data_IF_927620555009
#
_entry.id   IF_927620555009
#
_cell.length_a   1.000
_cell.length_b   1.000
_cell.length_c   1.000
_cell.angle_alpha   90.00
_cell.angle_beta   90.00
_cell.angle_gamma   90.00
#
_symmetry.space_group_name_H-M   'P 1'
#
loop_
_entity.id
_entity.type
_entity.pdbx_description
1 polymer ?
#
# COMPACT_ATOMS: atom_id res chain seq x y z
N UNK A 1 -42.07 3.46 29.56
CA UNK A 1 -40.93 3.29 28.64
C UNK A 1 -41.12 2.09 28.53
N UNK A 2 -40.86 1.70 27.45
CA UNK A 2 -40.77 0.16 26.69
C UNK A 2 -39.46 -0.25 26.74
N UNK A 3 -39.36 -1.88 27.18
CA UNK A 3 -37.76 -2.39 26.80
C UNK A 3 -37.48 -2.61 25.52
N UNK A 4 -36.83 -2.40 24.64
CA UNK A 4 -36.29 -2.49 23.16
C UNK A 4 -35.50 -3.85 23.51
N UNK A 5 -35.84 -4.66 22.18
CA UNK A 5 -35.40 -6.25 22.33
C UNK A 5 -34.57 -6.17 21.81
N UNK A 6 -33.11 -6.40 21.80
CA UNK A 6 -32.41 -6.79 20.33
C UNK A 6 -32.02 -8.13 20.16
N UNK A 7 -31.89 -8.50 19.45
CA UNK A 7 -31.87 -9.42 18.84
C UNK A 7 -30.48 -9.71 18.07
N UNK A 8 -29.27 -10.79 18.62
CA UNK A 8 -27.75 -10.97 17.47
C UNK A 8 -27.47 -11.74 18.59
N UNK A 9 -25.78 -12.10 18.32
CA UNK A 9 -24.92 -12.91 19.23
C UNK A 9 -24.27 -12.78 20.24
N UNK A 10 -24.69 -12.92 21.43
CA UNK A 10 -24.40 -12.88 23.08
C UNK A 10 -22.84 -13.15 23.64
N UNK A 11 -22.26 -14.13 22.31
CA UNK A 11 -20.99 -14.33 22.20
C UNK A 11 -19.98 -14.95 21.07
N UNK A 12 -20.18 -13.02 20.45
CA UNK A 12 -19.14 -13.25 19.11
C UNK A 12 -17.91 -13.84 19.16
N UNK A 13 -17.55 -14.03 17.60
CA UNK A 13 -16.14 -14.29 17.75
C UNK A 13 -15.47 -13.03 17.36
N UNK A 14 -14.25 -13.08 17.71
CA UNK A 14 -13.18 -12.06 17.25
C UNK A 14 -12.75 -12.14 16.15
N UNK A 15 -12.79 -10.88 14.86
CA UNK A 15 -12.51 -10.50 13.82
C UNK A 15 -13.43 -10.76 12.95
N UNK A 16 -14.40 -11.47 13.48
CA UNK A 16 -15.88 -11.98 12.73
C UNK A 16 -17.03 -10.30 12.90
N UNK A 17 -17.77 -10.36 11.45
CA UNK A 17 -18.72 -9.37 11.49
C UNK A 17 -20.10 -9.94 11.83
N UNK A 18 -20.26 -9.28 12.87
CA UNK A 18 -21.98 -9.61 13.41
C UNK A 18 -22.93 -8.39 13.35
N UNK A 19 -23.94 -9.72 12.86
CA UNK A 19 -25.28 -8.32 12.72
C UNK A 19 -26.52 -8.56 14.33
N UNK A 20 -26.89 -7.61 14.24
CA UNK A 20 -27.72 -7.10 15.69
C UNK A 20 -28.99 -6.10 14.76
N UNK A 21 -29.96 -6.69 15.73
CA UNK A 21 -31.36 -6.33 15.14
C UNK A 21 -32.23 -6.11 16.13
N UNK A 22 -33.50 -5.00 16.58
CA UNK A 22 -34.50 -5.00 16.93
C UNK A 22 -35.30 -5.79 16.93
N UNK A 23 -36.16 -6.66 18.16
CA UNK A 23 -37.31 -7.28 17.83
C UNK A 23 -38.24 -6.52 17.44
N UNK A 24 -38.89 -7.62 16.19
CA UNK A 24 -40.47 -6.72 16.24
C UNK A 24 -41.19 -7.59 16.72
N UNK A 25 -41.57 -8.19 18.11
CA UNK A 25 -42.54 -8.27 19.09
C UNK A 25 -43.26 -7.30 19.28
N UNK A 26 -42.91 -5.80 18.92
CA UNK A 26 -43.58 -4.52 18.70
C UNK A 26 -44.84 -4.61 17.76
N UNK A 27 -45.54 -5.81 17.29
CA UNK A 27 -46.93 -5.99 16.43
C UNK A 27 -47.74 -5.11 16.76
N UNK A 28 -48.08 -3.68 17.63
CA UNK A 28 -48.83 -2.97 18.01
C UNK A 28 -48.41 -1.47 17.18
N UNK A 29 -47.89 -1.55 16.57
CA UNK A 29 -47.60 -0.47 15.42
C UNK A 29 -47.53 -0.52 13.69
N UNK A 30 -47.96 -1.72 13.70
CA UNK A 30 -48.62 -1.80 12.30
C UNK A 30 -49.65 -1.46 11.79
N UNK A 31 -50.67 -0.92 12.46
CA UNK A 31 -52.04 -0.80 12.61
C UNK A 31 -52.30 0.63 12.08
N UNK A 32 -51.23 1.73 12.47
CA UNK A 32 -51.56 2.93 12.07
C UNK A 32 -50.54 4.35 11.63
N UNK A 33 -50.93 4.26 9.78
CA UNK A 33 -49.95 5.26 9.46
C UNK A 33 -49.98 6.45 9.47
N UNK A 34 -50.49 7.07 10.67
CA UNK A 34 -50.85 8.28 10.71
C UNK A 34 -50.11 9.05 12.19
N UNK A 35 -48.97 9.70 12.26
CA UNK A 35 -48.76 10.88 13.43
C UNK A 35 -47.86 10.03 14.62
N UNK A 36 -46.32 9.50 14.14
CA UNK A 36 -45.37 9.69 14.86
C UNK A 36 -43.91 9.91 13.94
N UNK A 37 -43.62 10.82 14.09
CA UNK A 37 -42.06 11.26 13.42
C UNK A 37 -41.29 9.49 13.56
N UNK A 38 -40.87 9.24 12.56
CA UNK A 38 -40.14 7.36 12.82
C UNK A 38 -38.45 8.13 14.14
N UNK A 39 -38.58 8.41 15.01
CA UNK A 39 -37.98 8.25 15.92
C UNK A 39 -36.44 7.59 15.67
N UNK A 40 -35.50 7.75 15.22
CA UNK A 40 -33.87 7.35 14.85
C UNK A 40 -34.08 6.56 15.74
N UNK A 41 -33.50 5.65 15.65
CA UNK A 41 -33.02 4.55 16.27
C UNK A 41 -31.67 4.47 16.16
N UNK A 42 -30.44 4.91 17.48
CA UNK A 42 -28.90 4.53 17.47
C UNK A 42 -28.65 3.55 18.51
N UNK A 43 -27.06 3.28 18.02
CA UNK A 43 -26.96 2.02 19.02
C UNK A 43 -25.20 2.32 19.07
N UNK A 44 -24.65 1.95 20.54
CA UNK A 44 -23.63 1.64 21.16
C UNK A 44 -23.06 0.96 21.74
N UNK A 45 -21.79 0.50 22.16
CA UNK A 45 -21.46 -0.52 22.68
C UNK A 45 -20.59 0.60 23.74
N UNK A 46 -21.28 -0.28 25.29
CA UNK A 46 -20.63 -0.15 26.25
C UNK A 46 -19.71 -0.71 26.58
N UNK A 47 -18.16 -0.38 27.22
CA UNK A 47 -17.45 -1.18 27.74
C UNK A 47 -17.41 -1.07 28.97
N UNK A 48 -17.08 -1.63 29.83
CA UNK A 48 -16.76 -1.88 31.75
C UNK A 48 -15.22 -2.25 31.63
N UNK A 49 -14.51 -1.17 32.06
CA UNK A 49 -13.27 -1.19 32.36
C UNK A 49 -13.05 -1.08 34.30
N UNK A 50 -11.59 -0.71 34.94
CA UNK A 50 -11.74 -0.65 35.61
C UNK A 50 -12.21 0.91 36.38
N UNK A 51 -12.37 1.62 35.93
CA UNK A 51 -12.56 3.04 35.89
C UNK A 51 -14.43 2.92 36.30
N UNK A 52 -15.28 2.01 35.27
CA UNK A 52 -16.83 2.04 35.12
C UNK A 52 -17.04 1.60 33.93
N UNK A 53 -18.05 1.97 33.41
CA UNK A 53 -18.62 1.93 32.21
C UNK A 53 -18.54 2.82 31.54
N UNK A 54 -18.24 3.42 30.24
CA UNK A 54 -17.93 4.09 28.90
C UNK A 54 -18.42 3.77 27.78
N UNK A 55 -18.81 4.61 26.78
CA UNK A 55 -18.76 4.59 25.70
C UNK A 55 -18.00 4.27 25.05
N UNK A 56 -17.25 3.21 23.69
CA UNK A 56 -16.26 3.00 22.97
C UNK A 56 -16.66 4.10 21.78
N UNK A 57 -15.36 4.90 21.37
CA UNK A 57 -15.57 6.44 20.30
C UNK A 57 -15.55 5.26 19.50
N UNK A 58 -16.48 6.09 18.03
CA UNK A 58 -16.70 5.36 16.85
C UNK A 58 -17.61 4.45 17.07
N UNK A 59 -18.28 4.55 17.85
CA UNK A 59 -19.51 3.06 17.68
C UNK A 59 -20.92 3.22 17.66
N UNK A 60 -21.24 4.59 17.28
CA UNK A 60 -22.78 5.05 17.05
C UNK A 60 -22.79 4.77 15.59
N UNK A 61 -24.15 3.78 15.96
CA UNK A 61 -24.21 3.46 14.51
C UNK A 61 -25.90 4.02 14.55
N UNK A 62 -26.29 4.00 12.92
CA UNK A 62 -28.03 4.23 13.07
C UNK A 62 -28.85 2.93 12.31
N UNK A 63 -30.46 2.71 12.47
CA UNK A 63 -30.84 2.27 11.73
C UNK A 63 -31.33 0.79 12.76
N UNK A 64 -32.30 0.26 12.05
CA UNK A 64 -33.24 -0.83 12.65
C UNK A 64 -32.30 -2.59 12.80
N UNK A 65 -30.91 -2.02 11.79
CA UNK A 65 -30.32 -3.42 11.53
C UNK A 65 -28.29 -2.43 11.92
N UNK A 66 -27.93 -3.31 12.57
CA UNK A 66 -26.68 -2.63 12.42
C UNK A 66 -25.07 -4.13 12.64
N UNK A 67 -24.19 -4.15 12.25
CA UNK A 67 -22.94 -4.74 12.28
C UNK A 67 -21.99 -4.00 13.01
N UNK A 68 -21.36 -5.16 13.85
CA UNK A 68 -20.46 -5.17 14.87
C UNK A 68 -19.39 -5.75 14.51
N UNK A 69 -18.05 -5.40 14.65
CA UNK A 69 -16.76 -6.38 14.64
C UNK A 69 -16.06 -6.53 15.48
N UNK A 70 -15.77 -7.15 16.56
CA UNK A 70 -15.22 -7.53 17.98
C UNK A 70 -13.74 -7.53 17.70
N UNK A 71 -12.57 -6.73 18.56
CA UNK A 71 -11.69 -7.23 18.56
C UNK A 71 -10.79 -7.92 19.26
N UNK A 72 -9.46 -8.11 19.55
CA UNK A 72 -8.78 -8.52 20.51
C UNK A 72 -8.78 -7.86 22.12
N UNK A 73 -8.88 -6.52 22.19
CA UNK A 73 -8.95 -5.82 22.91
C UNK A 73 -10.39 -5.97 23.64
N UNK A 74 -11.68 -6.51 22.81
CA UNK A 74 -13.20 -6.92 23.26
C UNK A 74 -12.74 -7.83 24.46
N UNK A 75 -11.77 -8.37 24.16
CA UNK A 75 -11.68 -9.46 25.20
C UNK A 75 -10.78 -8.96 26.60
N UNK A 76 -10.57 -7.85 26.67
CA UNK A 76 -9.99 -7.67 27.93
C UNK A 76 -10.81 -6.70 28.52
N UNK A 77 -11.69 -6.30 28.32
CA UNK A 77 -13.06 -5.65 29.17
C UNK A 77 -14.16 -6.88 30.27
N UNK A 78 -14.21 -6.26 31.13
CA UNK A 78 -14.74 -6.57 32.58
C UNK A 78 -15.66 -7.48 31.66
N UNK A 79 -16.80 -6.24 31.36
CA UNK A 79 -17.80 -6.68 30.42
C UNK A 79 -18.29 -5.52 29.52
N UNK A 80 -19.48 -6.17 28.45
CA UNK A 80 -19.27 -5.35 27.20
C UNK A 80 -21.04 -5.67 26.96
N UNK A 81 -21.72 -4.32 26.94
CA UNK A 81 -23.28 -4.27 26.28
C UNK A 81 -23.78 -3.65 24.82
N UNK A 82 -24.17 -3.72 24.11
CA UNK A 82 -24.68 -3.17 23.32
C UNK A 82 -25.97 -2.67 23.69
N UNK A 83 -25.97 -1.30 23.26
CA UNK A 83 -27.53 0.04 23.82
C UNK A 83 -28.15 -0.17 22.62
N UNK A 84 -29.24 -0.15 22.81
CA UNK A 84 -29.68 0.94 21.69
C UNK A 84 -30.73 1.69 22.05
N UNK A 85 -31.16 2.68 21.72
CA UNK A 85 -31.82 4.21 21.56
C UNK A 85 -33.25 4.29 20.56
N UNK A 86 -34.38 4.58 20.99
CA UNK A 86 -35.26 5.00 19.81
C UNK A 86 -36.38 5.81 20.89
N UNK A 87 -35.84 7.15 20.60
CA UNK A 87 -36.98 8.04 21.36
C UNK A 87 -36.64 8.15 22.99
N UNK A 88 -37.62 7.58 23.70
CA UNK A 88 -37.35 7.68 25.14
C UNK A 88 -36.99 5.76 25.77
N UNK A 89 -37.29 5.05 24.58
CA UNK A 89 -37.63 3.74 24.60
C UNK A 89 -35.59 3.14 24.87
N UNK A 90 -35.32 2.73 25.55
CA UNK A 90 -34.00 2.09 25.37
C UNK A 90 -33.68 -0.03 25.85
N UNK A 91 -32.80 -0.46 25.13
CA UNK A 91 -32.54 -1.80 25.35
C UNK A 91 -31.16 -1.88 25.43
N UNK A 92 -30.78 -2.99 26.03
CA UNK A 92 -29.37 -3.37 26.11
C UNK A 92 -29.05 -5.11 26.38
N UNK A 93 -28.30 -5.44 25.40
CA UNK A 93 -27.48 -6.67 25.14
C UNK A 93 -26.49 -6.72 25.54
N UNK A 94 -25.78 -7.90 26.80
CA UNK A 94 -24.59 -8.01 27.22
C UNK A 94 -24.63 -8.77 26.59
N UNK A 95 -22.66 -8.97 26.25
CA UNK A 95 -22.35 -9.52 25.05
C UNK A 95 -20.59 -10.09 25.74
N UNK A 96 -20.43 -11.35 25.63
CA UNK A 96 -19.29 -12.15 25.87
C UNK A 96 -18.33 -12.42 24.94
N UNK A 97 -17.39 -11.54 23.78
CA UNK A 97 -16.57 -12.18 22.74
C UNK A 97 -16.18 -13.01 23.04
N UNK A 98 -15.49 -14.62 22.02
CA UNK A 98 -14.61 -15.44 22.46
C UNK A 98 -13.54 -14.70 21.42
N UNK A 99 -11.64 -15.73 21.92
CA UNK A 99 -11.27 -15.91 21.25
C UNK A 99 -11.65 -16.52 19.56
N UNK A 100 -11.19 -15.61 18.54
CA UNK A 100 -10.95 -16.69 17.05
C UNK A 100 -10.75 -18.18 17.34
N UNK A 101 -11.45 -18.90 16.83
CA UNK A 101 -10.73 -20.70 16.74
C UNK A 101 -9.44 -20.66 15.69
N UNK A 102 -9.39 -19.91 14.58
CA UNK A 102 -8.27 -19.85 13.75
C UNK A 102 -7.50 -18.27 13.93
N UNK A 103 -6.35 -18.53 14.73
CA UNK A 103 -5.68 -17.09 14.44
C UNK A 103 -5.03 -16.57 13.55
N UNK A 104 -5.02 -16.18 12.61
CA UNK A 104 -3.93 -15.42 11.81
C UNK A 104 -4.29 -13.94 11.14
N UNK A 105 -3.40 -13.69 10.34
CA UNK A 105 -3.06 -12.41 9.34
C UNK A 105 -4.17 -12.40 8.15
N UNK A 106 -4.81 -11.56 8.15
CA UNK A 106 -6.06 -11.29 7.75
C UNK A 106 -5.71 -10.32 6.46
N UNK A 107 -4.96 -9.11 6.17
CA UNK A 107 -4.17 -8.48 5.38
C UNK A 107 -3.09 -8.02 5.74
N UNK A 108 -2.35 -7.14 4.74
CA UNK A 108 -1.33 -6.58 5.06
C UNK A 108 -1.36 -4.90 4.34
N UNK A 109 -1.18 -4.21 4.35
CA UNK A 109 -1.44 -2.52 4.16
C UNK A 109 0.01 -1.81 4.20
N UNK A 110 -0.11 -1.18 3.17
CA UNK A 110 1.04 -0.54 3.03
C UNK A 110 0.59 0.97 3.42
N UNK A 111 1.47 1.98 4.22
CA UNK A 111 0.88 3.15 4.27
C UNK A 111 2.33 4.27 4.08
N UNK A 112 2.01 5.79 3.76
CA UNK A 112 3.04 6.47 3.68
C UNK A 112 3.89 6.86 5.18
N UNK A 113 4.26 7.79 5.30
CA UNK A 113 4.81 8.65 6.26
C UNK A 113 3.85 9.07 7.40
N UNK A 114 2.83 9.44 6.46
CA UNK A 114 1.51 10.37 7.21
C UNK A 114 0.44 9.33 7.78
N UNK A 115 0.70 8.45 7.77
CA UNK A 115 -0.13 6.94 7.73
C UNK A 115 -1.30 7.00 6.98
N UNK A 116 -1.27 7.46 5.66
CA UNK A 116 -2.18 7.35 4.73
C UNK A 116 -2.01 5.97 3.65
N UNK A 117 -3.23 5.38 3.35
CA UNK A 117 -2.73 4.70 1.99
C UNK A 117 -2.14 4.90 1.05
N UNK A 118 -1.29 4.06 0.70
CA UNK A 118 -0.69 4.42 -0.63
C UNK A 118 -1.62 3.68 -1.55
N UNK A 119 -1.98 4.67 -2.92
CA UNK A 119 -2.70 4.47 -3.82
C UNK A 119 -2.46 3.35 -4.81
N UNK A 120 -2.28 2.86 -5.52
CA UNK A 120 -2.43 1.96 -6.97
C UNK A 120 -1.57 2.76 -7.61
N UNK A 121 -0.30 2.81 -7.81
CA UNK A 121 0.22 3.61 -9.19
C UNK A 121 0.98 5.10 -8.56
N UNK A 122 0.66 4.90 -6.81
CA UNK A 122 1.31 6.13 -6.57
C UNK A 122 3.12 5.95 -6.64
N UNK A 123 3.94 7.01 -7.31
CA UNK A 123 5.22 6.66 -7.03
C UNK A 123 5.73 7.29 -6.23
N UNK A 124 6.75 5.97 -5.49
CA UNK A 124 7.31 6.58 -4.53
C UNK A 124 9.02 6.96 -4.97
N UNK A 125 9.77 7.57 -3.71
CA UNK A 125 11.03 7.22 -3.59
C UNK A 125 11.79 6.81 -2.84
N UNK A 126 13.39 6.87 -3.04
CA UNK A 126 13.91 6.15 -2.35
C UNK A 126 14.15 7.03 -0.85
N UNK A 127 13.84 7.64 -0.89
CA UNK A 127 14.09 8.80 0.24
C UNK A 127 12.39 8.15 0.94
N UNK A 128 11.81 7.84 0.64
CA UNK A 128 10.26 7.69 1.08
C UNK A 128 10.63 6.59 2.50
N UNK A 129 9.74 7.22 3.44
CA UNK A 129 9.63 5.79 4.89
C UNK A 129 7.94 5.34 4.03
N UNK A 130 7.69 3.20 4.84
CA UNK A 130 6.63 3.15 4.18
C UNK A 130 6.03 2.21 5.83
N UNK A 131 5.02 2.73 5.93
CA UNK A 131 4.41 2.18 7.30
C UNK A 131 3.46 0.71 6.98
N UNK A 132 4.09 0.11 7.62
CA UNK A 132 3.23 -1.69 7.31
C UNK A 132 2.54 -1.66 8.39
N UNK A 133 1.12 -2.13 8.12
CA UNK A 133 0.00 -2.80 9.03
C UNK A 133 0.03 -3.77 9.07
N UNK A 134 0.26 -4.89 9.87
CA UNK A 134 -0.49 -6.60 9.47
C UNK A 134 -1.50 -6.78 10.22
N UNK A 135 -3.04 -6.51 9.63
CA UNK A 135 -4.42 -6.71 10.69
C UNK A 135 -4.60 -8.22 10.97
N UNK A 136 -4.85 -8.71 12.30
CA UNK A 136 -4.29 -10.03 12.63
C UNK A 136 -5.76 -10.10 13.98
N UNK A 137 -5.81 -11.22 13.71
CA UNK A 137 -7.31 -11.86 14.86
C UNK A 137 -6.77 -12.70 15.45
N UNK A 138 -7.17 -12.95 16.55
CA UNK A 138 -6.89 -13.74 17.77
C UNK A 138 -5.21 -13.82 17.90
N UNK A 139 -4.77 -12.76 17.78
CA UNK A 139 -3.29 -12.62 17.52
C UNK A 139 -2.51 -11.87 18.75
N UNK A 140 -3.23 -11.41 19.37
CA UNK A 140 -2.91 -10.24 20.28
C UNK A 140 -1.63 -10.92 21.09
N UNK A 141 -0.76 -9.78 21.25
CA UNK A 141 0.99 -10.01 22.01
C UNK A 141 1.57 -11.44 20.99
N UNK A 142 1.14 -11.68 20.34
CA UNK A 142 2.12 -12.09 18.98
C UNK A 142 2.54 -11.56 18.32
N UNK A 143 4.06 -12.41 18.07
CA UNK A 143 5.39 -11.53 17.20
C UNK A 143 4.73 -11.30 15.42
N UNK A 144 5.42 -10.58 14.44
CA UNK A 144 4.70 -10.87 13.71
C UNK A 144 5.82 -10.13 12.63
N UNK A 145 6.62 -10.78 12.18
CA UNK A 145 7.89 -10.74 11.17
C UNK A 145 7.61 -10.27 9.81
N UNK A 146 7.94 -8.96 9.77
CA UNK A 146 7.49 -8.29 8.38
C UNK A 146 9.01 -8.65 7.32
N UNK A 147 9.09 -9.06 5.96
CA UNK A 147 10.22 -8.99 5.04
C UNK A 147 9.59 -7.90 3.76
N UNK A 148 10.59 -6.63 3.67
CA UNK A 148 10.38 -6.38 1.97
C UNK A 148 10.86 -6.80 1.23
N UNK A 149 10.28 -7.00 -0.16
CA UNK A 149 10.70 -7.86 -1.30
C UNK A 149 11.06 -6.92 -2.39
N UNK A 150 11.19 -7.26 -3.31
CA UNK A 150 11.41 -6.67 -5.15
C UNK A 150 10.95 -7.34 -5.27
N UNK A 151 9.69 -7.31 -6.47
CA UNK A 151 8.97 -8.32 -7.13
C UNK A 151 9.28 -8.04 -8.60
N UNK A 152 10.84 -8.89 -9.21
CA UNK A 152 10.87 -9.37 -10.46
C UNK A 152 10.05 -10.35 -11.18
N UNK A 153 8.84 -10.74 -10.42
CA UNK A 153 8.61 -12.18 -11.04
C UNK A 153 7.62 -11.65 -12.26
N UNK A 154 7.88 -12.32 -13.46
CA UNK A 154 7.08 -12.21 -14.31
C UNK A 154 5.69 -13.00 -14.44
N UNK A 155 4.92 -12.35 -13.56
CA UNK A 155 3.17 -12.81 -13.00
C UNK A 155 3.27 -12.17 -12.10
N UNK A 156 2.48 -11.69 -11.39
CA UNK A 156 1.97 -11.00 -10.25
C UNK A 156 2.08 -11.99 -8.66
N UNK A 157 2.37 -11.59 -8.03
CA UNK A 157 2.89 -12.41 -6.61
C UNK A 157 3.90 -12.98 -5.93
N UNK A 158 3.77 -13.03 -4.59
CA UNK A 158 5.18 -13.33 -3.69
C UNK A 158 5.29 -15.02 -4.14
N UNK A 159 6.82 -15.16 -5.04
CA UNK A 159 7.18 -16.34 -5.28
C UNK A 159 8.49 -16.55 -4.64
N UNK A 160 7.93 -17.93 -3.52
CA UNK A 160 9.28 -17.64 -2.48
C UNK A 160 10.56 -18.36 -3.01
N UNK A 161 10.66 -18.96 -4.09
CA UNK A 161 12.05 -19.60 -5.07
C UNK A 161 12.40 -18.79 -5.47
N UNK A 162 11.40 -17.80 -6.65
CA UNK A 162 12.33 -16.73 -7.18
C UNK A 162 12.39 -15.45 -6.86
N UNK A 163 11.71 -14.95 -5.70
CA UNK A 163 11.65 -14.01 -4.83
C UNK A 163 12.75 -14.00 -4.01
N UNK A 164 13.59 -15.52 -3.67
CA UNK A 164 14.34 -15.73 -2.69
C UNK A 164 16.01 -14.96 -2.14
N UNK A 165 16.19 -14.24 -3.50
CA UNK A 165 17.62 -13.35 -3.71
C UNK A 165 16.94 -11.99 -3.91
N UNK A 166 16.02 -11.67 -4.10
CA UNK A 166 15.16 -10.08 -4.22
C UNK A 166 14.84 -9.68 -2.75
N UNK A 167 15.60 -10.33 -1.52
CA UNK A 167 15.10 -10.09 -0.15
C UNK A 167 15.94 -8.56 -0.02
N UNK A 168 15.09 -7.62 0.54
CA UNK A 168 15.55 -6.37 0.95
C UNK A 168 16.44 -6.37 2.29
N UNK A 169 15.26 -6.57 2.92
CA UNK A 169 15.94 -6.51 4.69
C UNK A 169 16.09 -7.91 4.75
N UNK A 170 17.02 -8.28 5.08
CA UNK A 170 18.38 -9.72 5.44
C UNK A 170 17.72 -10.59 6.83
N UNK A 171 17.70 -8.95 7.50
CA UNK A 171 16.64 -9.50 9.16
C UNK A 171 15.56 -8.82 9.05
N UNK A 172 14.79 -9.64 9.30
CA UNK A 172 13.14 -9.14 9.00
C UNK A 172 13.11 -8.16 10.67
N UNK A 173 11.99 -7.51 10.02
CA UNK A 173 11.50 -6.05 10.86
C UNK A 173 10.32 -6.95 11.69
N UNK A 174 10.52 -6.95 13.20
CA UNK A 174 9.20 -7.90 13.92
C UNK A 174 8.23 -6.79 14.50
N UNK A 175 7.11 -6.39 14.57
CA UNK A 175 6.02 -5.93 15.43
C UNK A 175 5.09 -6.90 16.35
N UNK A 176 4.87 -6.02 17.28
CA UNK A 176 3.92 -7.26 18.10
C UNK A 176 2.82 -6.45 17.50
N UNK A 177 1.55 -7.43 17.82
CA UNK A 177 -0.06 -7.56 17.37
C UNK A 177 -0.54 -6.95 18.79
N UNK A 178 -0.75 -5.82 18.59
CA UNK A 178 -1.45 -4.82 19.70
C UNK A 178 -3.14 -5.45 19.84
N UNK A 179 -3.32 -4.37 20.94
CA UNK A 179 -4.78 -4.92 21.40
C UNK A 179 -6.10 -4.23 20.20
N UNK A 180 -5.85 -3.76 18.91
CA UNK A 180 -6.60 -3.62 18.09
C UNK A 180 -6.16 -4.94 16.99
N UNK A 181 -5.81 -5.69 17.49
CA UNK A 181 -5.60 -6.41 16.49
C UNK A 181 -4.43 -6.41 14.99
N UNK A 182 -3.08 -5.73 15.48
CA UNK A 182 -2.55 -4.78 14.51
C UNK A 182 -1.10 -4.82 14.82
N UNK A 183 -0.41 -5.18 14.37
CA UNK A 183 1.13 -5.25 14.58
C UNK A 183 1.55 -3.74 13.21
N UNK A 184 2.57 -3.41 13.66
CA UNK A 184 3.02 -2.06 12.64
C UNK A 184 4.76 -2.34 13.10
N UNK A 185 5.24 -1.75 12.02
CA UNK A 185 6.78 -1.65 11.71
C UNK A 185 7.00 -0.64 10.88
N UNK A 186 8.03 -0.11 10.73
CA UNK A 186 8.95 0.76 9.38
C UNK A 186 9.53 0.76 8.74
N UNK A 187 9.57 0.91 7.38
CA UNK A 187 10.96 0.44 6.61
C UNK A 187 11.18 1.82 6.25
N UNK A 188 12.22 2.46 6.49
CA UNK A 188 12.86 3.66 5.93
C UNK A 188 14.04 3.42 4.39
N UNK A 189 13.17 2.72 3.71
CA UNK A 189 13.91 3.07 2.28
C UNK A 189 15.22 3.36 2.38
N UNK A 190 15.85 4.60 2.88
CA UNK A 190 17.32 5.32 2.50
C UNK A 190 17.68 4.38 2.98
N UNK A 191 17.63 3.71 4.34
CA UNK A 191 18.53 2.23 5.16
C UNK A 191 18.37 0.97 4.59
N UNK A 192 18.33 0.71 2.70
CA UNK A 192 18.22 -0.14 2.37
C UNK A 192 19.00 0.58 0.78
N UNK A 193 20.20 0.66 1.50
CA UNK A 193 21.26 1.16 0.34
C UNK A 193 21.48 0.27 -1.04
N UNK A 194 21.09 -1.31 -0.59
CA UNK A 194 21.45 -2.25 -1.55
C UNK A 194 20.00 -2.79 -2.34
N UNK A 195 19.45 -1.87 -1.72
CA UNK A 195 17.97 -2.10 -2.67
C UNK A 195 17.68 -1.52 -4.03
N UNK A 196 18.09 -0.61 -4.50
CA UNK A 196 18.57 -0.17 -5.77
C UNK A 196 19.42 -1.37 -6.74
N UNK A 197 20.48 -1.83 -5.98
CA UNK A 197 21.08 -2.68 -6.72
C UNK A 197 20.98 -3.66 -6.84
N UNK A 198 20.30 -4.42 -6.03
CA UNK A 198 18.93 -5.76 -5.97
C UNK A 198 18.39 -5.61 -7.01
N UNK A 199 17.34 -4.86 -7.03
CA UNK A 199 16.18 -4.15 -7.84
C UNK A 199 17.29 -4.43 -9.92
N UNK A 200 18.38 -3.29 -9.59
CA UNK A 200 18.57 -3.65 -10.69
C UNK A 200 19.60 -4.81 -11.23
N UNK A 201 20.23 -5.82 -10.26
CA UNK A 201 20.57 -6.98 -10.53
C UNK A 201 18.77 -7.53 -11.19
N UNK A 202 18.33 -7.76 -11.41
CA UNK A 202 16.90 -8.82 -11.48
C UNK A 202 16.37 -8.35 -13.10
N UNK A 203 17.19 -7.67 -13.54
CA UNK A 203 17.34 -7.29 -15.17
C UNK A 203 17.37 -8.51 -15.74
N UNK A 204 16.61 -8.98 -16.85
CA UNK A 204 16.65 -10.20 -17.36
C UNK A 204 17.25 -10.21 -18.47
N UNK A 205 17.94 -11.13 -18.69
CA UNK A 205 19.18 -11.62 -19.55
C UNK A 205 18.52 -11.00 -20.90
N UNK A 206 19.12 -9.84 -21.51
CA UNK A 206 18.97 -9.18 -22.52
C UNK A 206 18.92 -7.81 -22.24
N UNK A 207 17.95 -7.42 -21.39
CA UNK A 207 17.61 -5.99 -21.32
C UNK A 207 18.78 -5.23 -20.54
N UNK A 208 18.66 -3.37 -20.89
CA UNK A 208 19.91 -2.72 -20.70
C UNK A 208 19.10 -1.98 -19.13
N UNK A 209 18.03 -2.10 -18.81
CA UNK A 209 17.80 -1.27 -17.42
C UNK A 209 16.56 -2.36 -17.16
N UNK A 210 15.79 -2.37 -15.00
CA UNK A 210 15.07 -2.67 -14.94
C UNK A 210 13.97 -2.15 -15.46
N UNK A 211 13.91 -0.95 -16.32
CA UNK A 211 12.74 0.35 -16.23
C UNK A 211 12.80 1.48 -15.22
N UNK A 212 11.64 2.08 -16.15
CA UNK A 212 11.80 3.16 -15.12
C UNK A 212 11.13 3.69 -13.33
N UNK A 213 10.62 1.79 -13.03
CA UNK A 213 10.18 1.49 -11.34
C UNK A 213 10.63 0.27 -10.77
N UNK A 214 11.00 0.38 -10.00
CA UNK A 214 10.98 -0.93 -8.96
C UNK A 214 10.08 -1.05 -8.05
N UNK A 215 9.24 -2.44 -8.50
CA UNK A 215 8.13 -2.81 -7.70
C UNK A 215 8.75 -3.35 -6.05
N UNK A 216 7.86 -3.37 -4.93
CA UNK A 216 8.17 -3.67 -3.78
C UNK A 216 6.71 -3.90 -3.01
N UNK A 217 7.40 -5.04 -2.29
CA UNK A 217 6.15 -5.71 -1.47
C UNK A 217 6.30 -6.40 -0.23
N UNK A 218 5.49 -6.37 0.98
CA UNK A 218 5.86 -6.98 2.12
C UNK A 218 5.31 -7.90 2.54
N UNK A 219 5.72 -8.91 2.99
CA UNK A 219 5.27 -10.20 3.40
C UNK A 219 5.00 -10.43 5.00
N UNK A 220 4.09 -10.68 5.85
CA UNK A 220 3.87 -10.59 7.02
C UNK A 220 4.13 -12.26 7.63
N UNK A 221 4.60 -12.72 8.27
CA UNK A 221 5.09 -14.19 8.64
C UNK A 221 5.40 -13.94 10.25
N UNK A 222 4.28 -15.21 10.72
CA UNK A 222 4.08 -15.70 11.80
C UNK A 222 4.99 -17.11 11.56
N UNK A 223 6.34 -16.74 11.71
CA UNK A 223 7.42 -18.17 11.96
C UNK A 223 6.60 -19.65 12.56
N UNK A 224 6.20 -19.27 13.99
CA UNK A 224 5.93 -20.40 14.62
C UNK A 224 4.81 -21.19 14.26
N UNK A 225 3.67 -20.92 13.15
CA UNK A 225 2.46 -21.13 12.52
C UNK A 225 2.61 -21.32 11.06
N UNK A 226 3.80 -21.03 10.28
CA UNK A 226 3.54 -20.82 9.27
C UNK A 226 2.41 -20.30 8.05
N UNK A 227 2.28 -19.13 8.97
CA UNK A 227 0.80 -17.92 8.33
C UNK A 227 1.86 -17.03 8.08
N UNK A 228 1.72 -16.94 6.39
CA UNK A 228 1.67 -15.89 6.05
C UNK A 228 0.93 -15.19 4.82
N UNK A 229 1.26 -13.77 4.64
CA UNK A 229 0.63 -12.98 4.06
C UNK A 229 1.36 -11.96 3.30
N UNK A 230 1.12 -11.25 2.02
CA UNK A 230 1.67 -10.28 0.93
C UNK A 230 1.08 -9.73 1.00
N UNK A 231 1.73 -8.21 1.10
CA UNK A 231 1.24 -6.67 0.75
C UNK A 231 0.49 -6.70 -0.82
N UNK A 232 -0.09 -5.28 -1.43
CA UNK A 232 0.28 -4.99 -2.55
C UNK A 232 1.35 -4.57 -2.78
N UNK A 233 1.65 -4.52 -4.34
CA UNK A 233 3.19 -3.94 -4.40
C UNK A 233 2.93 -2.27 -4.44
N UNK A 234 4.20 -1.79 -4.24
CA UNK A 234 3.97 -0.29 -4.65
C UNK A 234 5.03 0.22 -5.40
N UNK A 235 5.34 1.20 -6.09
CA UNK A 235 6.28 1.40 -7.31
C UNK A 235 6.98 2.45 -6.81
N UNK A 236 8.35 2.54 -6.89
CA UNK A 236 9.43 3.34 -6.82
C UNK A 236 10.06 3.43 -7.82
N UNK A 237 10.65 4.94 -8.05
CA UNK A 237 11.37 5.65 -9.26
C UNK A 237 12.70 4.62 -9.14
N UNK A 238 13.05 4.52 -10.49
CA UNK A 238 14.16 3.93 -10.61
C UNK A 238 15.52 5.04 -10.52
N UNK A 239 16.22 5.38 -9.84
CA UNK A 239 17.16 6.75 -10.35
C UNK A 239 18.17 5.76 -10.79
N UNK A 240 18.61 5.12 -11.46
CA UNK A 240 19.12 4.95 -12.64
C UNK A 240 18.38 4.62 -14.07
N UNK A 241 17.24 5.01 -13.99
CA UNK A 241 16.60 5.04 -15.11
C UNK A 241 17.12 5.91 -16.04
N UNK A 242 17.64 5.89 -17.10
CA UNK A 242 17.75 6.72 -18.39
C UNK A 242 16.74 6.33 -20.12
N UNK A 243 16.31 7.68 -19.90
CA UNK A 243 15.01 7.38 -21.16
C UNK A 243 15.99 6.74 -22.44
N UNK A 244 14.99 5.78 -22.81
CA UNK A 244 15.79 6.00 -24.47
C UNK A 244 15.73 7.70 -25.21
N UNK A 245 17.33 8.08 -25.38
CA UNK A 245 16.84 9.10 -26.43
C UNK A 245 15.58 8.88 -27.75
N UNK A 246 14.75 9.35 -27.72
CA UNK A 246 13.35 9.68 -28.57
C UNK A 246 14.01 10.17 -29.83
N UNK A 247 14.19 9.35 -30.76
CA UNK A 247 14.44 9.48 -32.44
C UNK A 247 12.79 10.29 -32.83
N UNK A 248 13.46 11.63 -32.62
CA UNK A 248 12.34 12.33 -33.24
C UNK A 248 13.47 12.65 -34.16
N UNK A 249 13.19 11.70 -35.17
CA UNK A 249 13.07 11.07 -36.73
C UNK A 249 11.78 10.79 -37.63
N UNK A 250 11.01 11.37 -37.19
CA UNK A 250 9.67 11.18 -38.46
C UNK A 250 10.35 11.34 -39.76
N UNK A 251 10.59 10.45 -40.06
CA UNK A 251 11.07 10.68 -41.97
C UNK A 251 9.63 11.69 -42.43
N UNK A 252 9.69 12.52 -42.39
CA UNK A 252 8.82 13.59 -43.28
C UNK A 252 9.14 13.38 -44.21
N UNK A 253 8.53 12.41 -45.23
CA UNK A 253 8.49 12.27 -46.56
C UNK A 253 7.86 13.92 -47.24
N UNK A 254 9.27 14.58 -47.86
CA UNK A 254 8.80 15.52 -48.77
C UNK A 254 8.85 15.56 -49.66
N UNK A 255 7.28 15.07 -50.62
CA UNK A 255 6.91 15.35 -51.79
C UNK A 255 7.49 16.46 -52.40
N UNK A 256 8.20 16.70 -53.76
CA UNK A 256 8.73 17.15 -54.40
C UNK A 256 8.06 17.50 -55.45
N UNK A 257 8.12 19.94 -54.66
CA UNK A 257 7.53 20.37 -55.82
C UNK A 257 7.72 21.70 -55.40
N UNK A 258 8.37 21.82 -56.19
CA UNK A 258 8.78 23.42 -57.24
C UNK A 258 9.05 24.84 -56.15
N UNK A 259 10.23 25.15 -56.78
CA UNK A 259 11.08 26.38 -57.36
C UNK A 259 11.04 27.76 -55.91
N UNK A 260 12.69 28.05 -55.83
CA UNK A 260 13.08 29.32 -55.26
C UNK A 260 13.81 29.56 -54.37
N UNK A 261 14.91 29.81 -55.13
CA UNK A 261 16.08 31.00 -54.43
C UNK A 261 17.11 30.53 -53.22
N UNK A 262 18.16 30.57 -53.74
CA UNK A 262 19.24 30.18 -53.19
C UNK A 262 19.73 31.10 -51.86
N UNK A 263 19.93 30.48 -50.89
CA UNK A 263 20.84 31.12 -49.46
C UNK A 263 22.21 30.28 -48.89
N UNK A 264 23.37 30.76 -49.39
CA UNK A 264 24.64 30.08 -48.88
C UNK A 264 24.93 29.70 -47.26
N UNK A 265 25.05 28.56 -47.46
CA UNK A 265 25.24 27.91 -45.87
C UNK A 265 26.89 27.22 -46.39
N UNK A 266 28.07 28.24 -45.67
CA UNK A 266 29.54 27.73 -46.04
C UNK A 266 29.63 26.21 -45.69
N UNK A 267 30.25 26.14 -47.19
CA UNK A 267 31.16 25.06 -47.28
C UNK A 267 32.01 24.41 -45.73
N UNK A 268 31.99 23.47 -45.22
CA UNK A 268 33.09 23.19 -44.10
C UNK A 268 34.47 23.05 -44.60
N UNK A 269 34.91 23.33 -43.99
CA UNK A 269 36.53 23.46 -44.01
C UNK A 269 37.08 21.91 -44.12
N UNK A 270 37.94 21.66 -45.12
CA UNK A 270 38.54 20.18 -45.98
C UNK A 270 39.48 19.10 -44.62
N UNK A 271 39.99 20.09 -43.37
CA UNK A 271 39.95 19.81 -42.05
C UNK A 271 39.76 19.66 -40.85
N UNK A 272 37.92 19.42 -40.78
CA UNK A 272 37.51 18.79 -40.02
C UNK A 272 36.82 17.19 -39.93
N UNK A 273 37.06 16.87 -38.69
CA UNK A 273 37.22 15.21 -38.88
C UNK A 273 35.35 14.92 -38.91
N UNK A 274 35.58 13.55 -39.85
CA UNK A 274 34.63 13.38 -39.98
C UNK A 274 33.92 11.90 -39.92
N UNK A 275 32.78 11.44 -38.97
CA UNK A 275 32.49 10.53 -38.64
C UNK A 275 31.76 9.96 -39.55
N UNK A 276 32.18 8.68 -39.57
CA UNK A 276 31.18 7.60 -40.74
C UNK A 276 29.69 7.63 -40.39
N UNK A 277 28.93 7.54 -40.94
CA UNK A 277 27.16 7.61 -40.88
C UNK A 277 27.03 6.14 -41.14
N UNK A 278 27.79 5.09 -41.94
CA UNK A 278 27.60 3.93 -41.74
C UNK A 278 29.00 3.03 -42.02
N UNK A 279 28.49 1.55 -41.44
CA UNK A 279 29.66 0.66 -41.40
C UNK A 279 30.71 0.75 -42.71
N UNK A 280 30.78 0.76 -43.77
CA UNK A 280 31.15 0.60 -45.10
C UNK A 280 32.18 1.58 -45.28
N UNK A 281 32.00 3.04 -44.67
CA UNK A 281 32.86 4.22 -45.00
C UNK A 281 34.23 4.01 -43.73
N UNK A 282 35.22 4.34 -44.64
CA UNK A 282 36.55 4.60 -43.85
C UNK A 282 36.85 5.63 -42.99
N UNK A 283 37.21 5.75 -42.04
CA UNK A 283 37.66 6.41 -40.98
C UNK A 283 39.08 7.12 -41.17
N UNK A 284 38.71 8.13 -40.84
CA UNK A 284 40.05 9.55 -41.35
C UNK A 284 40.54 9.46 -40.04
N UNK A 285 41.94 9.22 -39.78
CA UNK A 285 42.05 9.26 -38.20
C UNK A 285 42.97 10.54 -38.05
N UNK A 286 42.51 11.48 -37.25
CA UNK A 286 43.32 12.76 -36.83
C UNK A 286 44.78 12.50 -36.51
N UNK A 287 45.51 13.42 -36.96
CA UNK A 287 46.95 12.90 -36.97
C UNK A 287 47.43 13.84 -35.52
N UNK A 288 46.97 15.05 -35.15
CA UNK A 288 47.99 15.70 -33.92
C UNK A 288 47.14 15.37 -32.64
N UNK A 289 45.48 15.09 -32.20
CA UNK A 289 45.48 14.26 -30.93
C UNK A 289 45.75 15.99 -30.33
N UNK A 290 45.39 16.70 -30.19
CA UNK A 290 45.47 18.33 -29.63
C UNK A 290 44.42 18.27 -28.96
N UNK A 291 44.14 17.97 -27.80
CA UNK A 291 43.16 18.57 -26.28
C UNK A 291 43.35 20.13 -26.73
N UNK A 292 42.80 20.69 -26.99
CA UNK A 292 42.71 22.32 -27.03
C UNK A 292 42.29 23.09 -25.68
N UNK A 293 41.32 22.57 -25.19
CA UNK A 293 40.97 22.74 -23.28
C UNK A 293 40.10 21.41 -22.59
N UNK A 294 40.47 21.20 -21.44
CA UNK A 294 40.05 20.34 -20.83
C UNK A 294 39.66 21.32 -19.66
N UNK A 295 38.08 21.38 -19.01
CA UNK A 295 37.89 21.87 -17.76
C UNK A 295 37.03 20.77 -16.94
N UNK A 296 37.07 21.25 -15.89
CA UNK A 296 35.70 20.31 -15.02
C UNK A 296 35.36 21.21 -14.44
N UNK A 297 33.70 21.08 -14.35
CA UNK A 297 32.45 21.85 -13.81
C UNK A 297 32.24 20.92 -12.67
N UNK A 298 31.52 21.13 -11.63
CA UNK A 298 30.78 20.70 -10.46
C UNK A 298 29.15 20.24 -11.18
N UNK A 299 28.78 19.52 -10.28
CA UNK A 299 27.29 18.61 -10.20
C UNK A 299 25.93 19.74 -10.86
N UNK A 300 26.47 21.23 -11.23
CA UNK A 300 25.59 21.89 -11.36
C UNK A 300 25.95 22.57 -13.05
N UNK A 301 26.86 22.39 -13.44
CA UNK A 301 27.72 22.55 -15.20
C UNK A 301 28.09 24.16 -14.74
N UNK A 302 28.70 24.48 -13.82
CA UNK A 302 29.02 25.88 -13.77
C UNK A 302 30.68 25.32 -13.30
N UNK A 303 31.73 26.52 -14.17
CA UNK A 303 33.28 26.48 -14.19
C UNK A 303 33.07 26.97 -12.73
#
# INVERSE_FOLDING_TARGET
MAKLTITGNTRPTVGETEMYSLSLSDRFTLLNPVAFPLTKVEWNIHVQDRKGWRITNGNLKEGTLVTYKFTDKSLQYKALKIEVIRGKDKGDLYIKPRPAENPGITHVELLDIHSKRIPKGKLMHYTDTIIVKAYCVGMFGQKVAFTLWEDDATGKGHDPVVNMVNKINRIPLTGEVDHEGVARVVFRLPAYTLAVQIANAGVARGDKNEGKTHEYYVTAEVISKHILKASPNVNVANPGYIPPLSDQRESKEISLSGNGSAQNNPKPKENTAKFPQTPAAKKQADPEGRILSAEFTDGTGKL
#
